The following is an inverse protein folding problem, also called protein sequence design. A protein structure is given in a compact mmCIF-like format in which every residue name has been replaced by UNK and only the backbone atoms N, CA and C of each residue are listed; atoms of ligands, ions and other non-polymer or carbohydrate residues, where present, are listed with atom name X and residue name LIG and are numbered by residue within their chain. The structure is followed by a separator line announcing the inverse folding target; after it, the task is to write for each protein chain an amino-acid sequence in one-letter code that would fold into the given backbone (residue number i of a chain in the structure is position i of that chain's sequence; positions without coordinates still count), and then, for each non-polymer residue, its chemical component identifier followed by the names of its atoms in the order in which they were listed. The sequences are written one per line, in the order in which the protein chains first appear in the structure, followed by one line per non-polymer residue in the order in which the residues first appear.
data_IF_161505894699
#
_entry.id   IF_161505894699
#
_cell.length_a   1.000
_cell.length_b   1.000
_cell.length_c   1.000
_cell.angle_alpha   90.00
_cell.angle_beta   90.00
_cell.angle_gamma   90.00
#
_symmetry.space_group_name_H-M   'P 1'
#
loop_
_entity.id
_entity.type
_entity.pdbx_description
1 polymer ?
#
# COMPACT_ATOMS: atom_id res chain seq x y z
N UNK A 1 -3.57 -14.32 -10.55
CA UNK A 1 -4.90 -13.31 -9.74
C UNK A 1 -3.53 -12.13 -9.66
N UNK A 2 -3.12 -11.16 -9.17
CA UNK A 2 -2.49 -10.18 -8.49
C UNK A 2 -2.78 -9.73 -7.22
N UNK A 3 -1.54 -10.39 -6.08
CA UNK A 3 -1.85 -9.87 -4.92
C UNK A 3 -1.75 -8.26 -4.51
N UNK A 4 -2.94 -8.32 -3.95
CA UNK A 4 -3.05 -6.75 -3.55
C UNK A 4 -2.27 -6.42 -2.05
N UNK A 5 -1.61 -5.16 -2.39
CA UNK A 5 -0.87 -4.81 -1.49
C UNK A 5 -1.25 -3.32 -0.66
N UNK A 6 -1.36 -2.71 0.43
CA UNK A 6 -1.56 -1.63 1.18
C UNK A 6 -0.41 -1.12 2.01
N UNK A 7 -0.02 0.25 1.31
CA UNK A 7 1.59 0.91 1.69
C UNK A 7 0.73 1.93 2.72
N UNK A 8 1.36 2.27 3.96
CA UNK A 8 0.61 3.12 4.93
C UNK A 8 1.98 3.72 5.23
N UNK A 9 2.22 4.66 4.79
CA UNK A 9 3.81 5.53 4.79
C UNK A 9 3.18 7.32 4.38
N UNK A 10 3.45 7.77 5.45
CA UNK A 10 3.34 9.55 5.03
C UNK A 10 4.39 10.01 4.78
N UNK A 11 5.73 9.68 4.69
CA UNK A 11 7.09 10.60 3.80
C UNK A 11 6.45 9.71 2.17
N UNK A 12 5.76 10.86 1.12
CA UNK A 12 5.56 10.23 -0.30
C UNK A 12 7.03 10.05 -0.80
N UNK A 13 7.41 10.14 -0.98
CA UNK A 13 9.19 9.53 -1.93
C UNK A 13 9.63 8.45 -1.45
N UNK A 14 9.10 7.70 -0.20
CA UNK A 14 9.64 6.39 0.22
C UNK A 14 7.81 5.75 -0.15
N UNK A 15 6.91 6.29 -0.02
CA UNK A 15 5.39 5.72 -0.26
C UNK A 15 6.10 5.34 -1.87
N UNK A 16 6.35 6.50 -2.52
CA UNK A 16 6.13 6.43 -4.26
C UNK A 16 7.70 4.83 -4.76
N UNK A 17 8.47 5.17 -4.00
CA UNK A 17 9.36 4.20 -4.01
C UNK A 17 8.64 2.76 -3.87
N UNK A 18 8.16 2.56 -2.87
CA UNK A 18 7.62 0.85 -2.27
C UNK A 18 6.30 1.04 -3.69
N UNK A 19 5.65 1.30 -3.85
CA UNK A 19 4.63 1.17 -4.78
C UNK A 19 5.50 0.81 -6.35
N UNK A 20 6.11 1.36 -6.72
CA UNK A 20 6.89 0.93 -7.63
C UNK A 20 7.44 -0.34 -7.62
N UNK A 21 8.01 -0.55 -6.82
CA UNK A 21 8.90 -1.78 -6.46
C UNK A 21 8.01 -2.83 -6.39
N UNK A 22 6.97 -2.80 -5.44
CA UNK A 22 5.85 -4.10 -5.38
C UNK A 22 5.09 -4.04 -6.84
N UNK A 23 4.71 -3.17 -7.88
CA UNK A 23 4.24 -2.93 -8.91
C UNK A 23 4.93 -3.44 -10.14
N UNK A 24 6.00 -3.01 -10.12
CA UNK A 24 7.10 -3.87 -11.01
C UNK A 24 7.27 -5.04 -10.29
N UNK A 25 6.75 -5.86 -9.06
CA UNK A 25 7.15 -6.87 -8.85
C UNK A 25 5.90 -7.95 -9.44
N UNK A 26 4.43 -7.60 -10.09
CA UNK A 26 3.32 -7.71 -10.49
C UNK A 26 2.43 -8.46 -9.26
N UNK A 27 3.20 -7.29 -7.86
CA UNK A 27 1.62 -6.66 -7.32
C UNK A 27 1.20 -5.23 -7.72
N UNK A 28 -0.57 -5.97 -6.95
CA UNK A 28 -1.58 -4.13 -7.34
C UNK A 28 -0.85 -3.68 -5.90
N UNK A 29 -0.26 -2.34 -5.95
CA UNK A 29 -0.04 -1.38 -4.73
C UNK A 29 -0.79 -0.59 -4.61
N UNK A 30 -1.68 -0.32 -3.82
CA UNK A 30 -2.37 1.09 -2.93
C UNK A 30 -1.43 1.51 -2.15
N UNK A 31 -1.41 3.19 -1.75
CA UNK A 31 -0.95 3.92 -0.67
C UNK A 31 -2.10 4.53 -0.05
N UNK A 32 -1.37 4.38 1.04
CA UNK A 32 -2.05 5.54 2.30
C UNK A 32 -1.50 6.17 2.71
N UNK A 33 -1.70 7.39 2.94
CA UNK A 33 -0.80 8.31 3.56
C UNK A 33 -1.04 8.23 5.13
N UNK A 34 -2.12 7.85 5.80
CA UNK A 34 -2.47 7.72 6.95
C UNK A 34 -3.50 6.69 7.75
N UNK A 35 -2.96 6.39 8.79
CA UNK A 35 -3.99 5.43 9.33
C UNK A 35 -5.43 5.51 9.07
N UNK A 36 -6.24 6.62 8.95
CA UNK A 36 -7.43 7.46 8.40
C UNK A 36 -7.51 6.47 7.06
N UNK A 37 -6.99 7.22 5.60
CA UNK A 37 -7.30 6.31 4.58
C UNK A 37 -6.44 5.04 4.86
N UNK A 38 -5.61 4.59 5.05
CA UNK A 38 -5.51 2.82 5.60
C UNK A 38 -7.12 2.40 6.03
N UNK A 39 -7.64 2.32 7.15
CA UNK A 39 -9.18 2.01 7.45
C UNK A 39 -10.07 2.16 6.14
N UNK A 40 -10.03 3.15 5.13
CA UNK A 40 -10.98 3.30 4.61
C UNK A 40 -10.31 2.57 3.03
N UNK A 41 -9.38 2.27 2.93
CA UNK A 41 -9.01 0.92 1.99
C UNK A 41 -8.80 -0.32 2.42
N UNK A 42 -8.64 -0.40 3.71
CA UNK A 42 -8.72 -1.91 4.07
C UNK A 42 -10.07 -2.49 3.91
N UNK A 43 -11.28 -1.31 4.26
CA UNK A 43 -12.47 -2.30 4.11
C UNK A 43 -13.29 -2.14 2.37
N UNK A 44 -12.07 -2.06 1.65
CA UNK A 44 -12.50 -2.41 -0.09
C UNK A 44 -11.79 -3.52 -0.38
N UNK A 45 -10.84 -4.09 0.23
CA UNK A 45 -9.76 -4.83 -0.32
C UNK A 45 -9.46 -6.03 1.22
N UNK A 46 -9.35 -6.86 0.49
CA UNK A 46 -8.94 -8.37 1.09
C UNK A 46 -6.96 -8.29 1.18
N UNK A 47 -6.42 -7.80 1.72
CA UNK A 47 -5.08 -6.93 1.86
C UNK A 47 -4.02 -7.99 3.05
N UNK A 48 -2.66 -8.29 2.33
CA UNK A 48 -1.73 -9.29 2.61
C UNK A 48 -0.86 -8.48 3.50
N UNK A 49 -0.25 -7.25 3.43
CA UNK A 49 0.96 -6.59 3.90
C UNK A 49 0.53 -5.05 4.26
N UNK A 50 1.30 -4.69 5.89
CA UNK A 50 1.03 -3.51 6.33
C UNK A 50 2.20 -3.15 6.86
N UNK A 51 2.94 -2.75 6.33
CA UNK A 51 4.11 -1.83 6.83
C UNK A 51 3.99 -0.12 7.48
N UNK A 52 4.18 -0.21 8.92
CA UNK A 52 4.17 1.17 9.88
C UNK A 52 5.31 0.95 9.82
N UNK A 53 6.18 2.43 9.10
CA UNK A 53 7.57 2.54 9.86
C UNK A 53 6.72 4.27 11.00
#
# INVERSE_FOLDING_TARGET
MALKILIVEDERPIAKALQLKLTSSGYEATVAADGMQAISELEKINLILFFLI
#
